data_IF_664362145877
#
_entry.id   IF_664362145877
#
_cell.length_a   1.000
_cell.length_b   1.000
_cell.length_c   1.000
_cell.angle_alpha   90.00
_cell.angle_beta   90.00
_cell.angle_gamma   90.00
#
_symmetry.space_group_name_H-M   'P 1'
#
loop_
_entity.id
_entity.type
_entity.pdbx_description
1 polymer ?
#
# COMPACT_ATOMS: atom_id res chain seq x y z
N UNK A 1 21.36 -2.83 7.18
CA UNK A 1 20.83 -3.50 8.51
C UNK A 1 19.19 -4.12 8.17
N UNK A 2 18.18 -3.47 7.61
CA UNK A 2 16.77 -4.17 7.87
C UNK A 2 17.01 -5.71 6.54
N UNK A 3 18.32 -6.19 5.26
CA UNK A 3 18.32 -7.32 4.79
C UNK A 3 19.13 -8.06 5.51
N UNK A 4 19.67 -7.81 6.70
CA UNK A 4 20.62 -8.67 7.41
C UNK A 4 19.63 -9.29 8.54
N UNK A 5 18.93 -8.40 8.90
CA UNK A 5 17.73 -8.76 9.84
C UNK A 5 16.48 -9.95 9.65
N UNK A 6 16.01 -9.64 8.10
CA UNK A 6 15.12 -10.65 7.60
C UNK A 6 15.59 -11.85 7.61
N UNK A 7 17.21 -11.74 6.77
CA UNK A 7 18.18 -13.32 6.95
C UNK A 7 18.53 -13.84 7.95
N UNK A 8 18.48 -13.19 9.44
CA UNK A 8 18.82 -13.59 10.61
C UNK A 8 17.12 -14.31 10.90
N UNK A 9 16.09 -13.66 10.47
CA UNK A 9 15.12 -14.46 11.09
C UNK A 9 14.40 -15.60 10.78
N UNK A 10 14.57 -15.51 9.08
CA UNK A 10 14.32 -16.85 8.64
C UNK A 10 15.49 -17.79 8.92
N UNK A 11 16.30 -18.05 9.41
CA UNK A 11 17.38 -18.89 9.53
C UNK A 11 17.52 -18.89 11.25
N UNK A 12 17.23 -18.07 12.14
CA UNK A 12 17.72 -18.62 13.25
C UNK A 12 16.66 -19.68 13.84
N UNK A 13 14.93 -19.86 13.62
CA UNK A 13 14.31 -21.28 13.83
C UNK A 13 15.01 -22.60 13.57
N UNK A 14 15.39 -22.65 12.12
CA UNK A 14 15.36 -23.63 11.34
C UNK A 14 16.84 -23.90 12.05
N UNK A 15 17.80 -23.14 12.63
CA UNK A 15 19.50 -23.29 13.13
C UNK A 15 18.90 -23.93 14.33
N UNK A 16 18.24 -23.23 15.40
CA UNK A 16 18.18 -23.70 16.71
C UNK A 16 17.14 -25.05 17.17
N UNK A 17 16.71 -25.49 15.70
CA UNK A 17 15.80 -26.77 15.83
C UNK A 17 16.47 -27.90 15.34
N UNK A 18 17.77 -27.35 14.67
CA UNK A 18 18.82 -28.72 14.33
C UNK A 18 19.53 -28.63 14.98
N UNK A 19 20.05 -27.57 16.11
CA UNK A 19 20.89 -27.54 16.88
C UNK A 19 20.54 -28.67 17.83
N UNK A 20 19.52 -28.11 18.60
CA UNK A 20 18.36 -28.87 19.44
C UNK A 20 18.19 -30.60 19.08
N UNK A 21 17.93 -30.82 17.69
CA UNK A 21 17.88 -32.04 17.55
C UNK A 21 19.71 -32.54 17.12
N UNK A 22 19.92 -32.33 17.02
CA UNK A 22 21.85 -32.50 17.44
C UNK A 22 21.87 -33.13 18.61
N UNK A 23 21.69 -31.76 19.46
CA UNK A 23 22.40 -32.58 20.79
C UNK A 23 21.03 -33.34 21.52
N UNK A 24 20.08 -33.62 21.20
CA UNK A 24 18.97 -34.68 21.37
C UNK A 24 19.21 -36.35 20.91
N UNK A 25 20.03 -35.95 20.01
CA UNK A 25 20.64 -37.51 19.18
C UNK A 25 22.01 -37.98 19.88
N UNK A 26 23.09 -36.93 20.52
CA UNK A 26 24.05 -37.10 21.10
C UNK A 26 23.64 -37.64 22.49
N UNK A 27 22.52 -36.51 23.16
CA UNK A 27 22.46 -36.99 25.06
C UNK A 27 21.58 -38.91 24.88
N UNK A 28 20.81 -38.61 23.68
CA UNK A 28 20.39 -40.51 23.46
C UNK A 28 21.73 -41.26 23.43
N UNK A 29 23.16 -41.33 22.78
CA UNK A 29 24.00 -41.99 22.42
C UNK A 29 24.25 -41.65 24.07
N UNK A 30 24.43 -40.68 24.45
CA UNK A 30 25.32 -40.76 25.64
C UNK A 30 24.74 -41.50 26.74
N UNK A 31 23.45 -41.26 27.18
CA UNK A 31 23.01 -42.24 27.89
C UNK A 31 23.15 -43.60 27.53
N UNK A 32 22.85 -44.53 26.68
CA UNK A 32 22.87 -45.33 26.25
C UNK A 32 24.31 -46.03 26.52
N UNK A 33 25.63 -45.27 25.69
CA UNK A 33 26.41 -45.42 26.02
C UNK A 33 27.30 -45.72 27.91
N UNK A 34 26.42 -44.38 28.44
CA UNK A 34 27.18 -44.67 29.81
C UNK A 34 26.00 -45.89 30.95
N UNK A 35 24.97 -46.74 30.15
CA UNK A 35 24.50 -48.26 30.20
C UNK A 35 23.18 -47.52 31.15
N UNK A 36 22.96 -46.00 31.01
CA UNK A 36 21.32 -45.47 31.77
C UNK A 36 20.39 -46.04 31.32
N UNK A 37 20.62 -46.37 29.67
CA UNK A 37 18.85 -46.39 29.31
C UNK A 37 19.58 -48.14 28.15
N UNK A 38 18.43 -48.45 28.33
CA UNK A 38 18.44 -50.17 27.57
C UNK A 38 17.95 -49.76 25.98
N UNK A 39 17.58 -49.16 25.96
CA UNK A 39 17.08 -48.80 24.54
C UNK A 39 16.83 -47.41 23.74
N UNK A 40 16.78 -47.02 22.73
CA UNK A 40 16.48 -45.50 22.31
C UNK A 40 15.55 -44.93 22.49
N UNK A 41 14.65 -45.30 22.65
CA UNK A 41 13.01 -45.03 23.34
C UNK A 41 13.17 -44.57 24.44
N UNK A 42 13.55 -45.48 24.90
CA UNK A 42 13.74 -44.68 26.78
C UNK A 42 14.56 -43.79 26.78
N UNK A 43 16.11 -43.61 26.13
CA UNK A 43 17.10 -42.65 26.56
C UNK A 43 15.89 -41.40 26.12
N UNK A 44 15.60 -41.75 24.69
CA UNK A 44 14.53 -40.38 24.64
C UNK A 44 13.89 -39.54 25.48
N UNK A 45 12.36 -40.74 26.12
CA UNK A 45 11.71 -39.85 27.14
C UNK A 45 12.71 -39.44 28.46
N UNK A 46 13.56 -40.11 28.75
CA UNK A 46 14.62 -39.98 29.78
C UNK A 46 15.24 -38.86 29.31
N UNK A 47 15.83 -38.27 27.99
CA UNK A 47 16.28 -36.79 27.70
C UNK A 47 14.86 -35.62 27.72
N UNK A 48 13.68 -36.15 27.35
CA UNK A 48 12.65 -35.58 27.38
C UNK A 48 11.97 -35.16 28.98
N UNK A 49 12.40 -35.57 29.88
CA UNK A 49 11.27 -36.06 31.33
C UNK A 49 12.28 -34.60 32.06
N UNK A 50 13.57 -34.21 31.87
CA UNK A 50 14.40 -33.84 32.61
C UNK A 50 14.96 -34.74 33.66
N UNK A 51 15.21 -35.80 33.76
CA UNK A 51 15.11 -36.79 34.87
C UNK A 51 16.58 -37.27 34.93
N UNK A 52 17.81 -36.14 35.44
CA UNK A 52 19.16 -35.85 35.30
C UNK A 52 19.37 -36.82 36.12
N UNK A 53 20.34 -37.79 35.35
CA UNK A 53 21.73 -37.94 36.10
C UNK A 53 22.56 -36.99 35.22
N UNK A 54 22.96 -35.57 35.57
CA UNK A 54 23.89 -34.57 35.19
C UNK A 54 24.88 -35.40 34.13
N UNK A 55 24.63 -35.40 32.90
CA UNK A 55 25.56 -35.71 32.12
C UNK A 55 25.81 -33.92 31.48
N UNK A 56 27.01 -33.96 31.23
CA UNK A 56 27.41 -32.49 30.29
C UNK A 56 26.58 -31.56 29.22
N UNK A 57 26.06 -33.22 28.20
CA UNK A 57 25.09 -33.04 27.07
C UNK A 57 23.97 -32.47 27.74
N UNK A 58 23.17 -32.82 28.44
CA UNK A 58 22.02 -33.03 29.23
C UNK A 58 21.37 -31.42 29.59
N UNK A 59 22.92 -31.06 30.30
CA UNK A 59 22.70 -29.22 29.98
C UNK A 59 22.34 -28.43 28.84
N UNK A 60 23.65 -28.69 28.11
CA UNK A 60 23.63 -28.22 26.46
C UNK A 60 22.28 -28.29 26.02
N UNK A 61 21.22 -29.67 26.23
CA UNK A 61 20.43 -29.93 25.50
C UNK A 61 18.97 -29.28 25.80
N UNK A 62 18.76 -28.75 27.76
CA UNK A 62 17.97 -28.15 28.23
C UNK A 62 18.27 -26.71 27.88
N UNK A 63 19.35 -26.28 27.47
CA UNK A 63 19.36 -24.71 27.05
C UNK A 63 18.75 -24.49 25.82
N UNK A 64 19.34 -25.19 24.69
CA UNK A 64 18.80 -25.51 23.84
C UNK A 64 17.64 -25.42 23.51
N UNK A 65 16.53 -26.58 24.17
CA UNK A 65 15.15 -26.76 23.97
C UNK A 65 14.65 -25.20 24.56
N UNK A 66 15.18 -24.69 25.76
CA UNK A 66 14.82 -23.67 26.42
C UNK A 66 14.77 -22.41 25.53
N UNK A 67 16.06 -22.72 25.16
CA UNK A 67 16.18 -21.25 23.99
C UNK A 67 15.13 -21.20 22.43
N UNK A 68 14.82 -22.45 22.18
CA UNK A 68 13.73 -22.68 20.97
C UNK A 68 12.75 -22.30 21.45
N UNK A 69 11.95 -22.47 22.41
CA UNK A 69 10.43 -22.62 22.99
C UNK A 69 10.41 -21.02 23.51
N UNK A 70 11.74 -20.21 23.81
CA UNK A 70 11.52 -19.05 24.59
C UNK A 70 12.06 -18.41 23.15
N UNK A 71 12.30 -18.47 21.85
CA UNK A 71 12.17 -18.22 20.51
C UNK A 71 10.86 -18.34 19.73
N UNK A 72 10.20 -19.36 19.80
CA UNK A 72 8.74 -19.59 19.88
C UNK A 72 7.44 -18.88 19.96
N UNK A 73 7.76 -18.80 21.27
CA UNK A 73 7.02 -17.96 22.60
C UNK A 73 6.95 -16.18 21.78
N UNK A 74 8.59 -15.68 22.05
CA UNK A 74 8.66 -14.27 20.99
C UNK A 74 8.35 -14.01 19.81
N UNK A 75 8.24 -14.89 18.75
CA UNK A 75 7.49 -15.36 17.78
C UNK A 75 6.18 -15.16 17.47
N UNK A 76 5.46 -15.99 18.55
CA UNK A 76 3.94 -15.93 18.72
C UNK A 76 3.89 -14.34 19.49
N UNK A 77 4.52 -13.77 20.28
CA UNK A 77 3.93 -12.62 20.73
C UNK A 77 4.84 -11.95 20.09
N UNK A 78 5.74 -11.54 19.43
CA UNK A 78 5.99 -10.38 18.18
C UNK A 78 4.91 -10.41 16.90
N UNK A 79 4.28 -11.71 17.04
CA UNK A 79 3.12 -11.79 15.87
C UNK A 79 1.92 -11.31 16.33
N UNK A 80 1.71 -11.51 17.45
CA UNK A 80 0.42 -10.90 18.22
C UNK A 80 0.55 -9.26 18.64
N UNK A 81 1.70 -9.11 18.55
CA UNK A 81 1.92 -7.80 19.08
C UNK A 81 2.36 -6.74 17.45
N UNK A 82 2.31 -7.64 16.28
CA UNK A 82 3.46 -6.97 15.50
C UNK A 82 2.22 -5.75 14.87
N UNK A 83 1.08 -6.02 15.03
CA UNK A 83 -0.18 -5.10 14.25
C UNK A 83 -0.20 -4.29 15.03
N UNK A 84 0.43 -3.98 16.51
CA UNK A 84 0.13 -2.85 17.35
C UNK A 84 1.56 -2.51 17.27
N UNK A 85 2.53 -3.05 17.17
CA UNK A 85 3.76 -2.73 17.28
C UNK A 85 3.98 -1.55 15.79
N UNK A 86 3.86 -2.30 15.16
CA UNK A 86 4.05 -1.33 13.49
C UNK A 86 3.06 -0.16 13.62
N UNK A 87 1.74 0.06 14.17
CA UNK A 87 0.46 1.16 14.39
C UNK A 87 1.51 2.29 15.63
N UNK A 88 2.30 1.65 16.37
CA UNK A 88 2.93 2.46 17.44
C UNK A 88 4.08 3.12 16.72
N UNK A 89 5.45 1.99 16.26
CA UNK A 89 6.41 2.79 15.38
C UNK A 89 6.03 3.45 14.13
N UNK A 90 5.08 3.53 13.67
CA UNK A 90 4.62 4.46 12.77
C UNK A 90 4.32 5.88 13.32
N UNK A 91 3.80 5.49 14.34
CA UNK A 91 3.40 6.68 14.76
C UNK A 91 4.32 7.47 16.05
N UNK A 92 5.21 6.79 16.54
CA UNK A 92 5.73 7.24 16.94
C UNK A 92 7.60 7.62 16.69
N UNK A 93 7.82 6.91 15.43
CA UNK A 93 9.34 7.35 14.71
C UNK A 93 9.22 7.63 13.51
N UNK A 94 8.27 7.56 12.56
CA UNK A 94 7.70 8.39 11.39
C UNK A 94 7.87 9.80 10.97
N UNK A 95 8.65 10.10 10.85
CA UNK A 95 9.03 11.96 9.97
C UNK A 95 8.77 11.76 8.55
N UNK A 96 8.70 12.97 8.21
CA UNK A 96 8.74 13.50 7.01
C UNK A 96 8.53 11.78 5.83
N UNK A 97 6.99 11.57 6.09
CA UNK A 97 6.68 10.24 5.21
C UNK A 97 5.62 10.59 4.38
N UNK A 98 5.40 9.79 3.72
CA UNK A 98 4.14 9.65 2.55
C UNK A 98 3.30 8.23 3.22
N UNK A 99 1.42 9.25 3.16
CA UNK A 99 0.98 8.16 3.65
C UNK A 99 0.01 8.13 2.28
N UNK A 100 -0.56 6.90 2.53
CA UNK A 100 -1.67 5.96 1.55
C UNK A 100 -2.73 6.28 2.01
N UNK A 101 -3.81 6.20 1.51
CA UNK A 101 -4.84 5.93 2.64
C UNK A 101 -6.20 5.16 1.63
N UNK A 102 -6.15 4.06 1.16
CA UNK A 102 -7.26 3.12 0.51
C UNK A 102 -7.95 2.02 0.95
N UNK A 103 -9.02 1.92 -0.02
CA UNK A 103 -9.94 0.50 -0.04
C UNK A 103 -10.81 1.04 0.96
N UNK A 104 -11.36 2.44 1.61
CA UNK A 104 -12.54 2.52 2.40
C UNK A 104 -13.78 2.91 1.79
N UNK A 105 -14.52 2.47 2.47
CA UNK A 105 -16.24 2.48 1.88
C UNK A 105 -16.78 2.54 3.54
N UNK A 106 -17.50 3.65 3.93
CA UNK A 106 -18.43 4.08 4.58
C UNK A 106 -19.97 2.98 4.78
N UNK A 107 -20.39 3.05 3.19
CA UNK A 107 -21.34 2.38 3.32
C UNK A 107 -21.97 1.33 2.66
N UNK A 108 -20.58 0.71 1.55
CA UNK A 108 -21.28 -1.04 0.73
C UNK A 108 -20.11 -1.41 0.60
N UNK A 109 -20.40 -3.11 0.69
CA UNK A 109 -19.54 -4.51 -0.03
C UNK A 109 -19.22 -3.75 -1.59
N UNK A 110 -18.10 -4.34 -2.16
CA UNK A 110 -17.11 -4.41 -3.37
C UNK A 110 -18.37 -4.51 -4.18
N UNK A 111 -19.12 -3.75 -4.87
CA UNK A 111 -18.93 -3.72 -6.33
C UNK A 111 -18.24 -3.86 -7.52
N UNK A 112 -17.77 -5.33 -7.76
CA UNK A 112 -16.79 -6.03 -8.12
C UNK A 112 -17.16 -5.51 -9.70
N UNK A 113 -16.26 -4.85 -10.02
CA UNK A 113 -15.88 -4.46 -11.42
C UNK A 113 -15.48 -3.18 -11.85
N UNK A 114 -14.76 -2.20 -11.04
CA UNK A 114 -13.88 -0.96 -10.87
C UNK A 114 -12.53 -1.23 -10.83
N UNK A 115 -11.94 -0.42 -11.30
CA UNK A 115 -10.19 -0.22 -11.12
C UNK A 115 -10.06 -0.59 -9.09
N UNK A 116 -9.42 -1.42 -9.17
CA UNK A 116 -8.94 -2.03 -7.78
C UNK A 116 -8.38 -0.73 -7.17
N UNK A 117 -9.00 0.33 -6.47
CA UNK A 117 -7.89 1.58 -6.29
C UNK A 117 -6.96 0.80 -5.10
N UNK A 118 -7.22 -0.49 -4.62
CA UNK A 118 -6.29 -0.95 -3.45
C UNK A 118 -5.21 -1.37 -4.09
N UNK A 119 -5.34 -1.71 -5.61
CA UNK A 119 -3.99 -2.39 -6.09
C UNK A 119 -3.19 -0.71 -6.24
N UNK A 120 -4.13 0.05 -7.17
CA UNK A 120 -3.29 1.39 -7.51
C UNK A 120 -3.23 2.02 -5.92
N UNK A 121 -3.46 1.83 -5.09
CA UNK A 121 -2.78 2.55 -3.70
C UNK A 121 -1.62 1.71 -3.78
N UNK A 122 -1.45 0.50 -3.66
CA UNK A 122 -0.08 -0.54 -3.60
C UNK A 122 0.85 -0.57 -4.83
N UNK A 123 0.67 0.18 -5.81
CA UNK A 123 1.68 0.28 -6.63
C UNK A 123 2.06 1.75 -6.64
N UNK A 124 1.35 2.70 -6.16
CA UNK A 124 1.40 3.98 -5.19
C UNK A 124 2.79 3.89 -4.26
N UNK A 125 1.99 3.48 -3.66
CA UNK A 125 3.36 2.94 -2.54
C UNK A 125 4.76 2.29 -2.29
N UNK A 126 4.57 1.44 -3.56
CA UNK A 126 5.50 0.53 -4.18
C UNK A 126 6.66 1.80 -5.05
N UNK A 127 5.88 2.45 -5.58
CA UNK A 127 6.79 3.70 -6.14
C UNK A 127 7.25 4.40 -5.45
N UNK A 128 6.37 5.09 -4.84
CA UNK A 128 7.00 5.85 -3.20
C UNK A 128 8.30 5.41 -2.69
N UNK A 129 7.96 4.28 -2.37
CA UNK A 129 8.72 3.55 -1.28
C UNK A 129 10.35 3.93 -2.17
N UNK A 130 10.62 3.80 -3.07
CA UNK A 130 12.19 4.05 -3.60
C UNK A 130 12.40 5.20 -2.80
N UNK A 131 11.80 6.41 -2.78
CA UNK A 131 12.79 7.49 -2.39
C UNK A 131 11.87 8.45 -1.20
N UNK A 132 11.43 7.67 -0.44
CA UNK A 132 10.68 8.24 0.49
C UNK A 132 9.93 7.43 1.47
N UNK A 133 9.79 7.33 2.72
CA UNK A 133 9.43 6.51 3.52
C UNK A 133 7.95 6.43 3.43
N UNK A 134 7.18 5.43 3.82
CA UNK A 134 5.84 5.09 3.17
C UNK A 134 5.50 4.25 4.25
N UNK A 135 4.19 4.72 4.75
CA UNK A 135 2.87 4.30 5.36
C UNK A 135 1.88 3.84 4.46
N UNK A 136 0.91 2.81 4.29
CA UNK A 136 0.08 2.97 3.81
C UNK A 136 -1.44 2.18 4.77
N UNK A 137 -2.32 2.89 4.59
CA UNK A 137 -3.46 2.58 5.24
C UNK A 137 -4.52 1.79 5.05
N UNK A 138 -4.52 0.64 5.09
CA UNK A 138 -5.76 -0.57 4.50
C UNK A 138 -7.07 -0.94 5.35
N UNK A 139 -7.83 -1.24 5.38
CA UNK A 139 -8.92 -1.78 5.66
C UNK A 139 -8.59 -3.44 6.37
N UNK A 140 -8.53 -4.04 5.64
CA UNK A 140 -7.84 -5.43 5.50
C UNK A 140 -6.61 -5.44 4.67
N UNK A 141 -5.94 -6.15 5.12
CA UNK A 141 -4.62 -6.75 4.12
C UNK A 141 -4.49 -8.68 4.24
N UNK A 142 -3.96 -8.91 3.79
CA UNK A 142 -3.70 -10.34 3.76
C UNK A 142 -1.74 -10.11 4.38
N UNK A 143 -1.53 -11.56 4.99
CA UNK A 143 -0.26 -11.53 5.62
C UNK A 143 0.90 -12.05 4.50
N UNK A 144 0.13 -12.08 3.66
CA UNK A 144 1.74 -12.81 2.30
C UNK A 144 1.67 -10.78 1.88
N UNK A 145 0.80 -10.50 1.69
CA UNK A 145 0.40 -8.98 0.81
C UNK A 145 1.47 -8.05 1.97
N UNK A 146 1.11 -8.29 3.33
CA UNK A 146 1.63 -7.26 3.91
C UNK A 146 3.03 -7.65 4.25
N UNK A 147 3.71 -8.65 4.27
CA UNK A 147 5.40 -8.99 4.16
C UNK A 147 5.69 -8.68 2.72
N UNK A 148 5.37 -9.10 1.75
CA UNK A 148 5.99 -8.13 0.40
C UNK A 148 6.29 -6.62 0.52
N UNK A 149 4.50 -6.16 1.29
CA UNK A 149 4.66 -4.29 1.20
C UNK A 149 6.00 -4.08 2.53
N UNK A 150 6.18 -5.01 3.20
CA UNK A 150 7.46 -4.41 4.42
C UNK A 150 8.26 -4.76 3.53
N UNK A 151 9.02 -5.63 3.24
CA UNK A 151 10.31 -6.16 1.94
C UNK A 151 10.49 -5.05 1.71
N UNK A 152 9.50 -4.32 0.89
CA UNK A 152 10.04 -3.31 -0.35
C UNK A 152 9.72 -2.02 0.75
N UNK A 153 9.70 -1.75 2.09
CA UNK A 153 9.99 -0.76 2.53
C UNK A 153 8.79 0.65 2.85
N UNK A 154 7.55 -0.46 2.65
CA UNK A 154 6.52 0.05 2.73
C UNK A 154 5.87 -0.35 4.17
N UNK A 155 5.43 0.36 5.02
CA UNK A 155 4.61 0.12 6.64
C UNK A 155 3.27 0.02 6.24
N UNK A 156 2.42 -0.67 6.83
CA UNK A 156 1.04 -1.11 7.28
C UNK A 156 0.06 -0.88 7.71
N UNK A 157 -0.51 -0.16 8.09
CA UNK A 157 -1.30 0.37 9.02
C UNK A 157 -2.79 -0.35 8.94
N UNK A 158 -3.69 -0.78 9.97
CA UNK A 158 -4.88 -1.29 9.04
C UNK A 158 -5.53 -0.66 10.38
N UNK A 159 -6.78 -0.73 9.84
CA UNK A 159 -7.51 0.30 10.47
C UNK A 159 -9.10 -0.23 10.78
N UNK A 160 -9.41 0.19 11.53
CA UNK A 160 -11.11 0.11 11.50
C UNK A 160 -11.95 1.33 12.05
N UNK A 161 -12.61 1.63 11.16
CA UNK A 161 -13.77 2.45 11.52
C UNK A 161 -13.22 4.36 11.49
N UNK A 162 -13.39 5.56 11.88
CA UNK A 162 -13.12 6.89 12.19
C UNK A 162 -11.79 6.75 10.97
N UNK A 163 -11.99 8.01 10.43
CA UNK A 163 -10.96 8.15 10.02
C UNK A 163 -9.49 9.24 10.48
N UNK A 164 -10.51 10.26 11.57
CA UNK A 164 -9.08 10.71 12.33
C UNK A 164 -8.60 9.54 13.16
N UNK A 165 -9.00 8.59 13.69
CA UNK A 165 -8.10 7.33 14.28
C UNK A 165 -7.35 6.98 13.09
N UNK A 166 -7.57 6.36 12.04
CA UNK A 166 -6.94 5.81 11.21
C UNK A 166 -5.70 7.08 10.64
N UNK A 167 -5.63 8.23 10.10
CA UNK A 167 -5.26 9.18 10.24
C UNK A 167 -4.12 9.43 11.14
N UNK A 168 -4.89 9.14 12.24
CA UNK A 168 -3.68 8.99 13.51
C UNK A 168 -2.65 8.05 13.54
N UNK A 169 -3.54 6.67 13.70
CA UNK A 169 -2.20 5.32 13.07
C UNK A 169 -1.37 5.39 12.35
N UNK A 170 -1.73 6.42 11.00
CA UNK A 170 -0.73 6.48 10.29
C UNK A 170 0.44 7.70 10.19
N UNK A 171 0.48 8.18 11.26
CA UNK A 171 1.26 9.16 11.93
C UNK A 171 1.30 10.55 10.96
N UNK A 172 -0.28 11.13 10.77
CA UNK A 172 -0.56 12.41 9.97
C UNK A 172 0.29 13.50 10.33
N UNK A 173 0.07 13.89 11.51
CA UNK A 173 0.76 14.87 11.68
C UNK A 173 2.07 15.53 11.69
N UNK A 174 3.09 14.27 10.89
CA UNK A 174 4.18 13.89 10.99
C UNK A 174 4.82 13.85 9.34
N UNK A 175 3.57 13.80 8.64
CA UNK A 175 3.67 13.39 6.92
C UNK A 175 3.80 14.75 6.04
N UNK A 176 4.89 14.38 5.13
CA UNK A 176 4.95 15.39 4.10
C UNK A 176 3.64 15.19 3.17
N UNK A 177 3.40 14.67 2.80
CA UNK A 177 2.28 14.03 1.80
C UNK A 177 1.02 13.02 2.39
N UNK A 178 0.29 13.17 2.10
CA UNK A 178 -1.03 12.55 2.17
C UNK A 178 -1.66 11.82 1.09
N UNK A 179 -2.05 11.05 0.68
CA UNK A 179 -2.46 10.42 -0.56
C UNK A 179 -4.31 10.06 -0.27
N UNK A 180 -4.84 10.40 -0.70
CA UNK A 180 -6.41 10.20 -0.51
C UNK A 180 -6.98 9.04 -1.71
N UNK A 181 -7.24 7.64 -2.07
CA UNK A 181 -7.22 6.85 -3.05
C UNK A 181 -8.14 5.53 -2.77
N UNK A 182 -9.82 6.23 -1.93
CA UNK A 182 -10.81 5.57 -2.15
C UNK A 182 -11.33 5.22 -3.03
N UNK A 183 -12.31 4.07 -2.95
CA UNK A 183 -13.33 4.25 -4.61
C UNK A 183 -14.21 5.21 -4.03
N UNK A 184 -14.57 5.74 -3.71
CA UNK A 184 -15.61 6.64 -3.00
C UNK A 184 -15.06 8.06 -3.20
N UNK A 185 -15.20 8.92 -4.10
CA UNK A 185 -14.36 10.04 -4.01
C UNK A 185 -15.22 11.45 -2.93
N UNK A 186 -15.88 10.98 -2.21
CA UNK A 186 -16.95 11.16 -0.54
C UNK A 186 -15.84 11.07 0.12
N UNK A 187 -15.22 10.09 0.50
CA UNK A 187 -14.62 9.67 1.32
C UNK A 187 -13.04 10.38 1.12
N UNK A 188 -12.82 10.60 0.21
CA UNK A 188 -11.61 10.56 -0.29
C UNK A 188 -11.77 12.41 0.38
N UNK A 189 -12.55 12.90 0.23
CA UNK A 189 -12.58 14.47 0.45
C UNK A 189 -12.77 14.33 2.07
N UNK A 190 -13.63 13.49 2.69
CA UNK A 190 -13.99 13.29 4.15
C UNK A 190 -12.38 13.15 4.43
N UNK A 191 -11.73 12.10 4.17
CA UNK A 191 -10.50 12.05 4.81
C UNK A 191 -9.39 13.03 4.50
N UNK A 192 -9.17 13.66 3.37
CA UNK A 192 -8.64 14.89 2.87
C UNK A 192 -8.84 15.90 4.32
N UNK A 193 -9.92 16.24 4.37
CA UNK A 193 -10.90 17.10 4.88
C UNK A 193 -10.41 17.30 6.56
N UNK A 194 -10.09 15.88 7.28
CA UNK A 194 -9.78 15.30 8.52
C UNK A 194 -8.57 15.55 8.32
N UNK A 195 -7.63 15.65 7.64
CA UNK A 195 -6.23 15.70 7.51
C UNK A 195 -5.33 16.68 7.37
N UNK A 196 -6.45 17.46 6.79
CA UNK A 196 -6.15 19.55 7.01
C UNK A 196 -6.69 20.02 7.99
N UNK A 197 -7.62 19.33 8.65
CA UNK A 197 -8.06 20.35 9.93
C UNK A 197 -7.22 21.02 10.49
N UNK A 198 -7.49 21.60 11.62
CA UNK A 198 -6.48 22.16 12.43
C UNK A 198 -6.52 21.46 13.81
N UNK A 199 -6.81 20.18 14.18
CA UNK A 199 -6.94 19.38 15.02
C UNK A 199 -5.18 18.83 14.53
N UNK A 200 -5.07 18.22 13.40
CA UNK A 200 -4.54 17.21 12.83
C UNK A 200 -2.51 18.18 13.37
N UNK A 201 -3.17 19.60 13.59
CA UNK A 201 -1.70 20.75 13.97
C UNK A 201 -0.13 20.06 12.71
N UNK A 202 -0.71 19.52 11.43
CA UNK A 202 0.64 19.66 10.45
C UNK A 202 0.05 20.55 9.28
N UNK A 203 0.69 22.02 9.95
CA UNK A 203 0.31 23.01 8.78
C UNK A 203 0.92 22.99 7.37
N UNK A 204 2.33 22.12 7.31
CA UNK A 204 2.79 21.89 5.78
C UNK A 204 2.47 20.82 5.12
N UNK A 205 1.46 19.74 6.03
CA UNK A 205 1.11 18.57 5.26
C UNK A 205 0.27 19.20 3.61
N UNK A 206 0.73 18.04 2.41
CA UNK A 206 0.01 18.62 1.33
C UNK A 206 -0.91 16.88 1.25
N UNK A 207 -1.82 17.14 0.88
CA UNK A 207 -3.16 16.08 0.23
C UNK A 207 -3.42 16.24 -1.04
N UNK A 208 -3.46 14.83 -1.93
CA UNK A 208 -3.75 14.82 -2.99
C UNK A 208 -4.55 13.59 -2.81
N UNK A 209 -6.33 14.10 -3.49
CA UNK A 209 -6.99 13.40 -3.07
C UNK A 209 -7.57 13.08 -4.81
N UNK A 210 -7.82 11.66 -4.69
CA UNK A 210 -8.58 11.31 -5.60
C UNK A 210 -10.12 11.66 -5.84
N UNK A 211 -10.29 11.90 -7.63
CA UNK A 211 -11.94 12.41 -7.63
C UNK A 211 -12.08 11.59 -8.57
N UNK A 212 -13.01 10.43 -8.98
CA UNK A 212 -13.34 9.70 -9.98
C UNK A 212 -14.52 10.15 -9.73
N UNK A 213 -15.52 10.24 -10.97
CA UNK A 213 -15.25 10.49 -12.09
C UNK A 213 -14.77 11.65 -11.99
N UNK A 214 -14.46 11.80 -13.71
CA UNK A 214 -14.03 13.32 -14.32
C UNK A 214 -14.91 14.38 -13.90
N UNK A 215 -16.21 14.03 -14.45
CA UNK A 215 -17.18 15.26 -13.85
C UNK A 215 -17.25 15.66 -12.39
N UNK A 216 -16.93 14.39 -11.74
CA UNK A 216 -17.17 14.81 -10.27
C UNK A 216 -16.35 16.25 -9.72
N UNK A 217 -15.37 16.24 -10.11
CA UNK A 217 -14.06 16.82 -10.11
C UNK A 217 -14.15 18.84 -10.44
N UNK A 218 -15.44 18.71 -11.20
CA UNK A 218 -15.81 19.60 -12.13
C UNK A 218 -16.56 20.57 -11.05
N UNK A 219 -17.73 19.46 -10.96
CA UNK A 219 -18.82 20.17 -10.01
C UNK A 219 -18.61 20.36 -8.63
N UNK A 220 -17.17 19.95 -8.12
CA UNK A 220 -17.02 20.62 -6.36
C UNK A 220 -16.49 21.64 -6.43
N UNK A 221 -17.43 22.40 -5.36
CA UNK A 221 -17.30 23.81 -4.81
C UNK A 221 -16.09 23.61 -3.59
N UNK A 222 -15.07 23.30 -3.30
CA UNK A 222 -14.19 23.11 -2.66
C UNK A 222 -14.33 24.05 -1.67
N UNK A 223 -14.59 25.24 -1.52
CA UNK A 223 -14.75 26.12 -0.52
C UNK A 223 -16.18 25.43 0.47
N UNK A 224 -17.17 25.03 0.05
CA UNK A 224 -18.00 24.49 0.75
C UNK A 224 -17.39 23.36 1.50
N UNK A 225 -16.60 22.37 1.54
CA UNK A 225 -15.82 21.81 2.12
C UNK A 225 -14.78 21.54 3.11
N UNK A 226 -14.01 23.03 2.69
CA UNK A 226 -12.44 23.19 3.23
C UNK A 226 -12.33 24.36 3.98
N UNK A 227 -11.77 24.80 4.92
CA UNK A 227 -11.46 26.18 4.88
C UNK A 227 -10.10 26.92 4.47
N UNK A 228 -10.41 27.97 3.84
CA UNK A 228 -9.40 28.77 2.83
C UNK A 228 -8.10 28.77 3.37
N UNK A 229 -7.46 28.56 4.22
CA UNK A 229 -6.53 27.52 4.79
C UNK A 229 -6.02 26.48 4.24
N UNK A 230 -7.19 25.85 4.11
CA UNK A 230 -6.69 24.47 3.80
C UNK A 230 -6.53 23.95 2.56
N UNK A 231 -7.56 24.92 1.76
CA UNK A 231 -7.86 24.41 -0.12
C UNK A 231 -6.50 24.89 -0.64
N UNK A 232 -5.21 25.36 0.05
CA UNK A 232 -4.13 25.83 -0.84
C UNK A 232 -3.07 24.76 -0.63
N UNK A 233 -3.49 23.70 0.65
CA UNK A 233 -2.67 22.41 0.61
C UNK A 233 -3.77 21.02 -0.02
N UNK A 234 -4.61 21.14 -0.67
CA UNK A 234 -5.19 20.09 -0.99
C UNK A 234 -5.47 20.15 -2.67
N UNK A 235 -4.63 19.09 -3.86
CA UNK A 235 -4.26 18.96 -4.59
C UNK A 235 -5.65 18.03 -5.41
N UNK A 236 -6.62 18.02 -5.99
CA UNK A 236 -7.68 17.22 -6.47
C UNK A 236 -6.71 16.49 -7.79
N UNK A 237 -6.69 15.09 -7.74
CA UNK A 237 -6.39 14.80 -9.05
C UNK A 237 -7.35 13.53 -9.64
N UNK A 238 -7.44 13.03 -10.66
CA UNK A 238 -8.29 11.75 -11.85
C UNK A 238 -7.29 10.48 -11.81
N UNK A 239 -7.35 10.11 -12.22
CA UNK A 239 -6.36 8.86 -12.76
C UNK A 239 -6.59 8.76 -14.00
N UNK A 240 -7.72 8.51 -14.22
CA UNK A 240 -7.96 8.73 -16.38
C UNK A 240 -7.21 10.10 -16.74
N UNK A 241 -7.24 11.27 -15.66
CA UNK A 241 -6.68 12.50 -16.58
C UNK A 241 -4.95 11.99 -16.48
N UNK A 242 -4.57 11.61 -15.27
CA UNK A 242 -3.40 11.00 -14.95
C UNK A 242 -2.81 10.13 -16.47
N UNK A 243 -3.28 9.19 -16.71
CA UNK A 243 -3.44 8.70 -17.82
C UNK A 243 -3.34 9.29 -19.41
N UNK A 244 -3.89 9.43 -19.12
CA UNK A 244 -4.20 10.36 -20.69
C UNK A 244 -3.21 11.55 -21.09
N UNK A 245 -2.69 12.21 -20.28
CA UNK A 245 -1.90 12.96 -20.18
C UNK A 245 -0.48 12.37 -20.55
N UNK A 246 -0.22 11.13 -19.46
CA UNK A 246 0.96 10.48 -20.30
C UNK A 246 0.89 9.67 -21.31
N UNK A 247 0.10 9.80 -21.93
CA UNK A 247 -0.04 8.77 -23.44
C UNK A 247 0.06 10.07 -24.13
N UNK A 248 -0.55 11.54 -24.44
CA UNK A 248 -0.28 12.24 -24.82
C UNK A 248 1.05 12.86 -24.89
N UNK A 249 1.67 12.66 -23.77
CA UNK A 249 2.98 13.30 -23.60
C UNK A 249 4.17 11.99 -24.21
N UNK A 250 3.83 10.80 -24.23
CA UNK A 250 4.36 9.96 -24.89
C UNK A 250 4.63 9.92 -26.40
N UNK A 251 3.07 10.23 -26.54
CA UNK A 251 2.51 10.08 -28.36
C UNK A 251 1.83 11.33 -28.60
N UNK A 252 2.96 12.40 -28.87
CA UNK A 252 2.23 13.53 -28.81
C UNK A 252 1.76 13.17 -30.54
N UNK A 253 0.31 14.11 -30.67
CA UNK A 253 -0.43 13.62 -31.49
C UNK A 253 -0.36 14.89 -33.19
N UNK A 254 0.35 15.65 -32.58
CA UNK A 254 0.92 16.65 -33.43
C UNK A 254 2.55 16.57 -34.27
N UNK A 255 2.88 15.66 -33.97
CA UNK A 255 4.74 15.00 -34.53
C UNK A 255 4.77 14.81 -35.91
N UNK A 256 3.43 14.18 -36.81
CA UNK A 256 3.35 14.04 -38.14
C UNK A 256 3.58 15.28 -38.64
N UNK A 257 2.48 16.22 -38.11
CA UNK A 257 2.01 17.32 -39.00
C UNK A 257 2.84 18.53 -38.70
N UNK A 258 3.88 18.75 -37.37
CA UNK A 258 4.22 20.10 -36.95
C UNK A 258 4.55 20.62 -38.17
N UNK A 259 4.69 20.52 -39.09
CA UNK A 259 5.48 21.24 -40.49
C UNK A 259 4.18 21.51 -41.68
N UNK A 260 3.77 20.65 -41.51
CA UNK A 260 2.16 20.69 -42.52
C UNK A 260 0.69 21.36 -42.30
N UNK A 261 0.34 21.96 -43.64
CA UNK A 261 -1.07 22.50 -43.42
C UNK A 261 -1.74 21.53 -43.06
N UNK A 262 -1.50 20.28 -43.01
CA UNK A 262 -2.59 18.92 -42.47
C UNK A 262 -3.36 18.89 -41.55
N UNK A 263 -4.32 18.66 -41.26
CA UNK A 263 -5.25 18.39 -39.96
C UNK A 263 -4.76 17.54 -39.10
N UNK A 264 -4.36 17.90 -37.97
CA UNK A 264 -4.46 16.50 -36.96
C UNK A 264 -5.76 15.75 -37.03
N UNK A 265 -6.06 14.30 -36.66
CA UNK A 265 -7.09 13.68 -37.18
C UNK A 265 -6.75 12.39 -36.21
N UNK A 266 -7.65 12.37 -34.79
CA UNK A 266 -7.38 11.78 -33.92
C UNK A 266 -8.75 10.50 -34.32
N UNK A 267 -8.23 9.22 -34.41
CA UNK A 267 -9.08 7.76 -34.02
C UNK A 267 -9.36 7.48 -32.58
N UNK A 268 -10.82 7.39 -31.93
CA UNK A 268 -10.86 6.81 -30.63
C UNK A 268 -11.21 5.74 -30.56
N UNK A 269 -11.04 4.74 -30.12
CA UNK A 269 -12.12 3.88 -29.94
C UNK A 269 -12.32 3.18 -28.93
N UNK A 270 -13.77 3.14 -28.91
CA UNK A 270 -14.48 3.07 -27.63
C UNK A 270 -15.04 4.32 -26.10
N UNK A 271 -15.71 3.88 -25.65
CA UNK A 271 -15.70 5.59 -25.06
C UNK A 271 -15.34 4.75 -23.47
N UNK A 272 -14.44 5.07 -22.74
CA UNK A 272 -14.27 4.98 -21.54
C UNK A 272 -13.92 5.71 -21.03
N UNK A 273 -13.49 5.77 -19.42
CA UNK A 273 -12.87 7.15 -18.44
C UNK A 273 -11.62 7.70 -19.05
N UNK A 274 -11.03 6.53 -19.40
CA UNK A 274 -9.44 7.51 -20.09
C UNK A 274 -9.79 7.67 -21.24
N UNK A 275 -10.65 7.31 -22.48
CA UNK A 275 -10.78 7.60 -23.22
C UNK A 275 -11.31 9.16 -23.32
N UNK A 276 -12.39 9.23 -22.64
CA UNK A 276 -13.00 10.51 -22.41
C UNK A 276 -11.87 11.72 -21.75
N UNK A 277 -11.06 11.00 -20.67
CA UNK A 277 -10.04 11.72 -20.35
C UNK A 277 -8.96 12.03 -21.38
N UNK A 278 -8.60 11.08 -22.35
CA UNK A 278 -7.80 11.43 -23.24
C UNK A 278 -8.46 12.73 -24.50
N UNK A 279 -9.58 12.51 -24.97
CA UNK A 279 -10.63 13.26 -25.78
C UNK A 279 -10.62 14.57 -25.34
N UNK A 280 -10.62 15.08 -23.67
CA UNK A 280 -10.85 16.35 -23.16
C UNK A 280 -9.46 16.95 -23.42
N UNK A 281 -8.62 15.80 -22.88
CA UNK A 281 -7.01 16.83 -22.77
C UNK A 281 -6.91 17.25 -24.55
N UNK A 282 -6.48 15.99 -25.31
CA UNK A 282 -6.60 16.31 -26.69
C UNK A 282 -7.33 17.69 -27.30
N UNK A 283 -8.55 17.96 -26.99
CA UNK A 283 -9.17 19.29 -27.39
C UNK A 283 -8.70 20.58 -26.38
N UNK A 284 -8.23 20.21 -25.50
CA UNK A 284 -7.44 21.75 -24.46
C UNK A 284 -6.12 21.99 -24.97
N UNK A 285 -5.08 20.84 -25.68
CA UNK A 285 -3.91 21.02 -26.10
C UNK A 285 -3.86 21.36 -27.73
N UNK A 286 -5.26 21.43 -28.13
CA UNK A 286 -4.74 21.35 -29.87
C UNK A 286 -5.20 22.55 -30.43
N UNK A 287 -4.24 23.28 -30.13
CA UNK A 287 -3.54 24.81 -30.72
C UNK A 287 -2.73 24.19 -31.36
N UNK A 288 -2.50 24.00 -32.71
CA UNK A 288 -1.92 24.00 -33.20
C UNK A 288 -1.34 24.97 -34.40
N UNK A 289 -0.02 25.27 -34.93
CA UNK A 289 0.49 26.64 -35.67
C UNK A 289 -0.08 26.65 -36.66
N UNK A 290 -0.63 26.50 -37.47
CA UNK A 290 -1.35 25.98 -38.96
C UNK A 290 -2.97 26.97 -38.74
N UNK A 291 -3.44 26.53 -37.23
CA UNK A 291 -5.00 27.09 -36.64
C UNK A 291 -5.85 26.52 -37.17
N UNK A 292 -5.22 25.23 -37.59
CA UNK A 292 -6.41 23.71 -38.12
C UNK A 292 -7.05 23.13 -36.79
N UNK A 293 -8.35 23.05 -36.73
CA UNK A 293 -8.96 22.78 -35.66
C UNK A 293 -8.56 21.21 -35.29
N UNK A 294 -8.18 20.71 -34.43
CA UNK A 294 -8.32 18.95 -34.67
C UNK A 294 -9.40 18.23 -34.63
N UNK A 295 -9.54 17.28 -35.66
CA UNK A 295 -11.00 16.33 -35.84
C UNK A 295 -10.28 15.08 -34.97
N UNK A 296 -11.73 15.22 -34.18
CA UNK A 296 -11.68 13.47 -33.13
C UNK A 296 -13.02 12.63 -33.57
N UNK A 297 -12.70 11.53 -34.22
CA UNK A 297 -13.62 10.78 -34.79
C UNK A 297 -13.40 9.06 -33.39
N UNK A 298 -14.54 9.20 -32.97
CA UNK A 298 -15.11 8.53 -31.87
C UNK A 298 -16.01 6.80 -32.63
N UNK A 299 -15.47 5.63 -32.07
CA UNK A 299 -16.20 4.65 -32.90
C UNK A 299 -16.24 3.82 -31.66
N UNK A 300 -18.02 3.38 -31.23
CA UNK A 300 -17.65 2.27 -30.50
C UNK A 300 -19.35 2.10 -29.48
N UNK A 301 -20.16 1.16 -28.97
CA UNK A 301 -21.06 1.37 -28.40
C UNK A 301 -21.52 2.48 -27.66
N UNK A 302 -22.74 2.93 -27.46
CA UNK A 302 -23.31 3.78 -26.59
C UNK A 302 -22.39 5.29 -26.98
N UNK A 303 -21.74 5.70 -27.99
CA UNK A 303 -20.76 6.74 -27.79
C UNK A 303 -21.38 7.87 -27.97
N UNK A 304 -22.89 8.07 -28.76
CA UNK A 304 -23.58 9.33 -29.07
C UNK A 304 -24.29 9.67 -27.73
N UNK A 305 -24.59 8.42 -27.30
CA UNK A 305 -25.16 9.03 -25.78
C UNK A 305 -23.89 9.37 -24.77
N UNK A 306 -22.79 8.88 -24.67
CA UNK A 306 -21.57 9.34 -24.13
C UNK A 306 -21.04 10.67 -24.27
N UNK A 307 -20.90 11.22 -25.72
CA UNK A 307 -20.76 12.21 -26.44
C UNK A 307 -21.88 13.27 -26.05
N UNK A 308 -23.03 13.42 -25.98
CA UNK A 308 -23.81 14.20 -25.82
C UNK A 308 -23.82 14.65 -23.99
N UNK A 309 -23.72 13.79 -23.04
CA UNK A 309 -23.13 13.46 -22.02
C UNK A 309 -21.95 14.34 -21.82
N UNK A 310 -21.09 13.80 -22.12
CA UNK A 310 -19.44 14.54 -22.25
C UNK A 310 -19.82 16.11 -22.93
N UNK A 311 -20.17 16.54 -23.68
CA UNK A 311 -20.46 18.21 -24.58
C UNK A 311 -21.57 18.86 -22.61
N UNK A 312 -22.42 17.97 -22.42
CA UNK A 312 -22.89 18.79 -21.09
C UNK A 312 -22.19 18.83 -19.98
N UNK A 313 -21.11 18.18 -19.76
CA UNK A 313 -20.63 18.22 -18.20
C UNK A 313 -19.58 19.20 -19.03
N UNK A 314 -18.99 18.84 -20.25
CA UNK A 314 -17.70 20.02 -20.62
C UNK A 314 -18.05 21.13 -22.10
N UNK A 315 -18.90 21.76 -21.38
CA UNK A 315 -19.24 22.58 -22.77
C UNK A 315 -18.02 23.48 -23.67
#
# INVERSE_FOLDING_TARGET
MKKLLVIIERWTLPVLVSISLILFCLTIGEKMGAGLAKNPIEAGVQALTLDSAETGFTLYMNFAINMTFAWAALKIFMASLGLRLDNLLVRKFSRSHVVIVAGFSWRNKLETGRFNQVDFARDLAISASKNHNVVIALPQIEDDQRTLLWELGVRVVTYRGDPTATLNAAGISRADFMFAVCDNPVDNLTLSRAALSPSTKNKTLQTRCLVEPLHFKRALKLEEYFEDNSISRLRLFNQSELIARKILSQFPPDISVANSDERVHVLVLGMTSITEAIILQFARIGHYKNNQKPKITIVGLDTEKRLIKLHKDFP
#
